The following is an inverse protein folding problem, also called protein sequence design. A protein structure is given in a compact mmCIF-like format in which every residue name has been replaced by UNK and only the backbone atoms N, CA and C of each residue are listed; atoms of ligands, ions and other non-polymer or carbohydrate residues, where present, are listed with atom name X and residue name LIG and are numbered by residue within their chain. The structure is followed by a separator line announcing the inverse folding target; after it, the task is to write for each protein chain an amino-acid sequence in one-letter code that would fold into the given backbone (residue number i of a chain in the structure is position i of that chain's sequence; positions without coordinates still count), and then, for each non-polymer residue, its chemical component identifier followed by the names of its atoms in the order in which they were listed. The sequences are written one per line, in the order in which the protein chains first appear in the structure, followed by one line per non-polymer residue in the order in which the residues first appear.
data_IF_332073952650
#
_entry.id   IF_332073952650
#
_cell.length_a   1.000
_cell.length_b   1.000
_cell.length_c   1.000
_cell.angle_alpha   90.00
_cell.angle_beta   90.00
_cell.angle_gamma   90.00
#
_symmetry.space_group_name_H-M   'P 1'
#
loop_
_entity.id
_entity.type
_entity.pdbx_description
1 polymer ?
#
# COMPACT_ATOMS: atom_id res chain seq x y z
N UNK A 1 16.02 6.90 -9.00
CA UNK A 1 14.83 5.91 -8.79
C UNK A 1 15.70 4.22 -9.29
N UNK A 2 15.05 3.37 -8.15
CA UNK A 2 15.55 2.29 -8.33
C UNK A 2 14.46 1.65 -9.77
N UNK A 3 14.73 1.22 -10.58
CA UNK A 3 14.18 -0.06 -11.44
C UNK A 3 14.25 -1.61 -11.54
N UNK A 4 13.86 -2.46 -11.36
CA UNK A 4 14.14 -3.69 -11.19
C UNK A 4 13.26 -4.22 -12.61
N UNK A 5 14.29 -4.94 -13.23
CA UNK A 5 13.81 -5.87 -14.64
C UNK A 5 13.96 -7.03 -13.99
N UNK A 6 12.63 -8.53 -14.63
CA UNK A 6 12.47 -9.70 -14.23
C UNK A 6 11.84 -9.96 -15.72
N UNK A 7 12.50 -10.93 -16.23
CA UNK A 7 12.02 -11.81 -17.63
C UNK A 7 11.57 -12.91 -16.89
N UNK A 8 10.11 -14.05 -17.52
CA UNK A 8 9.87 -15.06 -17.36
C UNK A 8 9.38 -15.41 -19.21
N UNK A 9 9.19 -16.84 -19.20
CA UNK A 9 8.80 -17.19 -20.68
C UNK A 9 7.79 -18.42 -20.03
N UNK A 10 6.82 -18.51 -21.18
CA UNK A 10 5.77 -19.52 -21.40
C UNK A 10 5.78 -20.42 -22.53
N UNK A 11 5.37 -21.68 -22.59
CA UNK A 11 5.85 -22.64 -24.06
C UNK A 11 4.12 -22.52 -24.22
N UNK A 12 3.88 -22.22 -25.04
CA UNK A 12 2.04 -22.35 -25.84
C UNK A 12 2.54 -23.88 -26.95
N UNK A 13 2.06 -25.39 -26.32
CA UNK A 13 1.62 -25.59 -27.59
C UNK A 13 0.62 -26.72 -28.06
N UNK A 14 -0.36 -26.15 -27.62
CA UNK A 14 -2.13 -26.44 -27.86
C UNK A 14 -2.75 -24.76 -27.26
N UNK A 15 -3.92 -25.00 -28.16
CA UNK A 15 -5.14 -23.85 -27.56
C UNK A 15 -5.61 -23.74 -26.31
N UNK A 16 -4.72 -24.12 -25.30
CA UNK A 16 -5.30 -24.01 -23.52
C UNK A 16 -4.85 -22.91 -23.06
N UNK A 17 -5.35 -22.40 -22.52
CA UNK A 17 -4.46 -21.58 -21.07
C UNK A 17 -3.64 -21.81 -20.19
N UNK A 18 -2.11 -20.94 -20.44
CA UNK A 18 -0.53 -21.31 -20.14
C UNK A 18 -0.36 -20.37 -18.82
N UNK A 19 0.32 -20.89 -17.87
CA UNK A 19 0.72 -19.93 -16.78
C UNK A 19 1.85 -20.25 -16.26
N UNK A 20 3.08 -19.49 -15.82
CA UNK A 20 4.27 -19.56 -14.88
C UNK A 20 3.86 -19.51 -13.00
N UNK A 21 4.23 -20.18 -12.53
CA UNK A 21 4.37 -19.88 -11.11
C UNK A 21 5.19 -18.56 -11.08
N UNK A 22 4.11 -18.00 -9.82
CA UNK A 22 4.85 -16.46 -9.45
C UNK A 22 5.98 -16.58 -9.20
N UNK A 23 7.06 -15.60 -9.73
CA UNK A 23 8.00 -15.39 -9.26
C UNK A 23 8.63 -14.75 -8.15
N UNK A 24 9.32 -15.21 -7.57
CA UNK A 24 9.48 -14.32 -5.71
C UNK A 24 10.97 -13.97 -5.93
N UNK A 25 10.57 -12.78 -5.34
CA UNK A 25 11.75 -11.65 -5.16
C UNK A 25 12.60 -11.34 -6.23
N UNK A 26 11.68 -10.53 -7.00
CA UNK A 26 12.55 -9.46 -7.96
C UNK A 26 13.48 -8.45 -7.56
N UNK A 27 14.58 -9.02 -7.73
CA UNK A 27 16.05 -8.33 -7.62
C UNK A 27 15.58 -7.34 -7.69
N UNK A 28 15.77 -6.45 -6.25
CA UNK A 28 15.50 -5.07 -6.15
C UNK A 28 14.17 -3.97 -5.72
N UNK A 29 13.62 -5.20 -5.40
CA UNK A 29 11.69 -4.99 -4.98
C UNK A 29 11.43 -6.11 -4.19
N UNK A 30 11.88 -6.18 -2.94
CA UNK A 30 11.07 -7.11 -1.72
C UNK A 30 9.73 -7.20 -1.35
N UNK A 31 10.03 -8.95 -1.61
CA UNK A 31 8.21 -8.84 -1.59
C UNK A 31 7.29 -8.85 -3.12
N UNK A 32 8.08 -8.34 -3.58
CA UNK A 32 7.00 -8.33 -4.96
C UNK A 32 7.22 -9.73 -5.55
N UNK A 33 5.78 -10.27 -6.13
CA UNK A 33 6.02 -11.56 -7.14
C UNK A 33 5.38 -10.49 -8.14
N UNK A 34 4.79 -12.16 -9.31
CA UNK A 34 4.74 -11.85 -10.03
C UNK A 34 4.75 -12.72 -10.98
N UNK A 35 3.54 -13.37 -12.15
CA UNK A 35 3.44 -14.08 -12.79
C UNK A 35 2.65 -14.01 -14.37
N UNK A 36 3.25 -14.48 -15.42
CA UNK A 36 3.00 -14.22 -16.46
C UNK A 36 1.99 -15.22 -17.23
N UNK A 37 0.79 -14.87 -17.55
CA UNK A 37 -0.41 -15.71 -18.38
C UNK A 37 -0.96 -15.55 -19.62
N UNK A 38 -1.34 -16.31 -20.60
CA UNK A 38 -1.60 -16.71 -21.63
C UNK A 38 -3.48 -17.35 -21.45
N UNK A 39 -4.10 -16.71 -22.44
CA UNK A 39 -5.66 -17.19 -22.50
C UNK A 39 -5.73 -16.74 -24.20
N UNK A 40 -5.80 -17.81 -24.67
CA UNK A 40 -6.24 -18.39 -26.35
C UNK A 40 -7.16 -17.70 -26.42
N UNK A 41 -7.84 -17.55 -25.58
CA UNK A 41 -9.85 -16.63 -26.17
C UNK A 41 -9.86 -15.72 -24.87
N UNK A 42 -9.24 -15.27 -25.06
CA UNK A 42 -9.26 -14.17 -23.91
C UNK A 42 -9.51 -14.23 -22.76
N UNK A 43 -9.10 -13.28 -21.25
CA UNK A 43 -9.98 -13.71 -20.32
C UNK A 43 -11.12 -13.89 -19.50
N UNK A 44 -12.19 -12.67 -20.72
CA UNK A 44 -13.35 -12.54 -20.35
C UNK A 44 -14.26 -13.94 -21.50
N UNK A 45 -13.66 -14.64 -22.20
CA UNK A 45 -13.87 -15.46 -23.41
C UNK A 45 -14.63 -14.67 -24.87
N UNK A 46 -14.14 -13.68 -24.54
CA UNK A 46 -14.27 -12.84 -26.11
C UNK A 46 -13.84 -13.06 -27.60
N UNK A 47 -12.79 -14.15 -27.04
CA UNK A 47 -12.53 -14.67 -28.78
C UNK A 47 -11.35 -14.16 -28.96
N UNK A 48 -10.28 -13.41 -28.63
CA UNK A 48 -9.37 -12.17 -28.90
C UNK A 48 -8.20 -12.80 -27.45
N UNK A 49 -7.46 -13.67 -28.19
CA UNK A 49 -6.17 -14.51 -27.40
C UNK A 49 -6.16 -12.93 -26.73
N UNK A 50 -4.91 -13.02 -25.53
CA UNK A 50 -4.76 -11.86 -24.31
C UNK A 50 -3.67 -12.84 -23.58
N UNK A 51 -2.68 -11.95 -23.57
CA UNK A 51 -1.62 -12.15 -22.46
C UNK A 51 -1.61 -11.63 -20.89
N UNK A 52 -1.63 -11.81 -20.04
CA UNK A 52 -1.78 -11.47 -18.64
C UNK A 52 -0.86 -11.38 -17.85
N UNK A 53 -0.37 -9.82 -17.06
CA UNK A 53 0.38 -10.08 -15.62
C UNK A 53 -0.20 -10.54 -14.60
N UNK A 54 0.17 -10.77 -13.60
CA UNK A 54 -0.81 -10.95 -12.64
C UNK A 54 0.44 -10.15 -11.53
N UNK A 55 -0.21 -9.58 -10.67
CA UNK A 55 0.80 -8.84 -8.80
C UNK A 55 0.25 -9.84 -7.99
N UNK A 56 1.47 -10.74 -7.64
CA UNK A 56 0.86 -11.53 -6.49
C UNK A 56 1.64 -11.49 -5.21
N UNK A 57 2.12 -10.45 -5.21
CA UNK A 57 2.59 -9.88 -3.62
C UNK A 57 3.22 -8.40 -4.61
N UNK A 58 3.34 -7.16 -3.34
CA UNK A 58 3.47 -5.95 -3.41
C UNK A 58 2.96 -4.86 -4.62
N UNK A 59 3.39 -3.67 -4.91
CA UNK A 59 2.59 -2.61 -5.45
C UNK A 59 3.38 -2.06 -6.51
N UNK A 60 3.81 -2.21 -7.93
CA UNK A 60 4.29 -1.57 -8.79
C UNK A 60 4.06 -0.87 -10.09
N UNK A 61 4.97 -0.29 -10.43
CA UNK A 61 4.43 0.43 -12.23
C UNK A 61 5.61 -0.71 -13.02
N UNK A 62 4.26 -1.19 -13.82
CA UNK A 62 5.11 -2.28 -14.66
C UNK A 62 5.31 -1.71 -16.08
N UNK A 63 6.17 -1.81 -16.79
CA UNK A 63 6.54 -1.86 -17.87
C UNK A 63 6.75 -3.38 -18.36
N UNK A 64 6.62 -3.91 -19.28
CA UNK A 64 6.29 -5.33 -20.30
C UNK A 64 6.67 -5.20 -21.29
N UNK A 65 7.16 -5.91 -22.16
CA UNK A 65 7.82 -6.18 -23.43
C UNK A 65 7.04 -7.77 -23.59
N UNK A 66 6.54 -8.06 -24.42
CA UNK A 66 6.20 -9.68 -24.95
C UNK A 66 6.81 -9.69 -26.45
N UNK A 67 7.56 -10.86 -26.39
CA UNK A 67 8.76 -11.21 -27.50
C UNK A 67 7.93 -12.58 -27.77
N UNK A 68 7.95 -13.02 -29.16
CA UNK A 68 7.79 -14.33 -29.70
C UNK A 68 9.48 -14.78 -30.35
N UNK A 69 9.80 -15.92 -29.58
CA UNK A 69 10.96 -16.27 -30.40
C UNK A 69 10.92 -16.77 -31.82
N UNK A 70 9.35 -17.47 -32.48
CA UNK A 70 8.83 -17.59 -33.65
C UNK A 70 8.30 -16.60 -34.39
N UNK A 71 7.84 -15.75 -34.22
CA UNK A 71 7.24 -14.38 -34.51
C UNK A 71 8.17 -13.22 -34.26
N UNK A 72 8.45 -12.44 -35.46
CA UNK A 72 9.76 -11.24 -34.90
C UNK A 72 8.66 -9.77 -34.93
N UNK A 73 7.88 -10.27 -33.53
CA UNK A 73 6.87 -9.15 -33.19
C UNK A 73 7.37 -8.84 -31.65
N UNK A 74 7.12 -7.84 -31.74
CA UNK A 74 7.16 -6.94 -29.91
C UNK A 74 6.06 -6.23 -30.06
N UNK A 75 5.40 -6.49 -28.69
CA UNK A 75 4.13 -5.61 -28.26
C UNK A 75 4.94 -5.34 -26.62
N UNK A 76 4.84 -4.20 -26.64
CA UNK A 76 4.60 -3.14 -25.60
C UNK A 76 3.17 -2.81 -24.71
N UNK A 77 3.54 -3.45 -23.54
CA UNK A 77 2.71 -3.15 -22.58
C UNK A 77 2.97 -2.31 -21.24
N UNK A 78 2.41 -0.99 -21.00
CA UNK A 78 2.91 -0.39 -19.67
C UNK A 78 1.42 0.41 -18.88
N UNK A 79 1.80 -0.50 -18.17
CA UNK A 79 0.59 -0.50 -16.61
C UNK A 79 0.84 -0.03 -15.41
N UNK A 80 0.22 0.45 -14.04
CA UNK A 80 0.44 0.49 -12.95
C UNK A 80 -0.59 -0.60 -12.53
N UNK A 81 0.12 -1.83 -11.78
CA UNK A 81 -0.42 -2.77 -11.27
C UNK A 81 -0.77 -2.63 -9.71
N UNK A 82 -1.53 -3.03 -9.15
CA UNK A 82 -1.85 -3.19 -7.42
C UNK A 82 -1.85 -4.67 -7.76
N UNK A 83 -1.48 -5.01 -6.05
CA UNK A 83 -1.62 -6.57 -5.86
C UNK A 83 -2.92 -7.15 -6.07
N UNK A 84 -2.92 -8.29 -6.27
CA UNK A 84 -4.24 -9.16 -6.86
C UNK A 84 -4.97 -8.47 -8.34
N UNK A 85 -4.20 -7.41 -8.71
CA UNK A 85 -4.78 -6.68 -10.37
C UNK A 85 -4.02 -8.37 -11.08
N UNK A 86 -4.93 -7.95 -12.63
CA UNK A 86 -4.66 -8.58 -13.52
C UNK A 86 -4.44 -8.23 -14.68
N UNK A 87 -4.45 -7.29 -15.77
CA UNK A 87 -4.41 -6.67 -16.56
C UNK A 87 -3.88 -7.28 -17.84
N UNK A 88 -4.29 -7.86 -18.82
CA UNK A 88 -3.94 -8.05 -20.09
C UNK A 88 -3.29 -7.15 -21.19
N UNK A 89 -3.36 -7.51 -22.33
CA UNK A 89 -2.87 -6.79 -23.65
C UNK A 89 -3.61 -8.23 -24.33
N UNK A 90 -4.21 -7.51 -25.35
CA UNK A 90 -4.78 -8.23 -26.55
C UNK A 90 -3.63 -8.48 -26.93
N UNK A 91 -3.72 -9.89 -27.84
CA UNK A 91 -2.50 -10.52 -28.85
C UNK A 91 -3.18 -10.50 -29.97
N UNK A 92 -2.12 -9.36 -31.03
CA UNK A 92 -2.95 -9.53 -32.74
C UNK A 92 -1.67 -9.99 -33.42
N UNK A 93 -0.96 -11.39 -32.70
CA UNK A 93 0.22 -11.91 -33.52
C UNK A 93 -0.04 -12.61 -34.82
N UNK A 94 -0.87 -12.33 -35.15
CA UNK A 94 -1.51 -12.70 -36.65
C UNK A 94 -1.19 -12.35 -37.87
N UNK A 95 0.31 -12.05 -38.34
CA UNK A 95 0.71 -11.70 -39.31
C UNK A 95 -0.38 -11.57 -40.54
N UNK A 96 -1.84 -12.58 -40.68
CA UNK A 96 -2.85 -12.76 -41.56
C UNK A 96 -4.04 -12.17 -41.27
N UNK A 97 -4.67 -11.65 -40.26
CA UNK A 97 -5.58 -11.38 -39.40
C UNK A 97 -6.63 -12.34 -39.25
N UNK A 98 -6.26 -13.63 -39.22
CA UNK A 98 -7.35 -14.67 -38.60
C UNK A 98 -6.68 -14.99 -37.28
N UNK A 99 -7.49 -15.53 -36.58
CA UNK A 99 -7.40 -16.26 -34.85
C UNK A 99 -6.54 -17.29 -35.09
N UNK A 100 -4.91 -17.08 -35.54
CA UNK A 100 -3.87 -17.94 -35.62
C UNK A 100 -3.92 -18.50 -34.53
N UNK A 101 -3.62 -19.37 -33.81
CA UNK A 101 -3.05 -20.32 -32.38
C UNK A 101 -1.82 -19.82 -32.28
N UNK A 102 -1.04 -19.17 -31.31
CA UNK A 102 -0.11 -18.83 -30.98
C UNK A 102 0.80 -20.38 -30.58
N UNK A 103 1.49 -20.32 -31.27
CA UNK A 103 2.28 -21.68 -30.81
C UNK A 103 4.35 -20.88 -30.35
N UNK A 104 5.06 -21.77 -29.80
CA UNK A 104 6.03 -21.75 -29.29
C UNK A 104 6.41 -20.82 -27.98
N UNK A 105 7.77 -20.54 -27.97
CA UNK A 105 7.99 -19.77 -26.76
C UNK A 105 7.74 -18.26 -26.50
N UNK A 106 7.11 -17.84 -25.76
CA UNK A 106 6.76 -16.20 -25.20
C UNK A 106 7.26 -16.15 -24.38
N UNK A 107 8.31 -14.85 -24.19
CA UNK A 107 9.34 -14.53 -23.01
C UNK A 107 8.29 -12.92 -22.84
N UNK A 108 7.98 -12.63 -21.90
CA UNK A 108 7.95 -11.54 -21.26
C UNK A 108 8.97 -10.57 -20.29
N UNK A 109 9.22 -9.84 -20.39
CA UNK A 109 10.42 -8.74 -19.91
C UNK A 109 9.78 -7.47 -19.37
N UNK A 110 9.54 -7.77 -18.10
CA UNK A 110 9.14 -6.60 -17.44
C UNK A 110 10.05 -5.48 -16.49
N UNK A 111 9.36 -4.82 -16.43
CA UNK A 111 10.57 -3.66 -15.83
C UNK A 111 9.30 -2.94 -14.48
N UNK A 112 9.78 -3.02 -13.55
CA UNK A 112 9.31 -2.54 -12.47
C UNK A 112 9.59 -1.50 -11.69
N UNK A 113 8.79 -0.38 -11.55
CA UNK A 113 9.14 0.45 -10.76
C UNK A 113 8.40 0.67 -9.38
N UNK A 114 9.16 0.81 -8.16
CA UNK A 114 7.82 0.75 -6.95
C UNK A 114 7.11 1.93 -6.54
N UNK A 115 5.86 1.51 -6.30
CA UNK A 115 5.12 2.20 -6.40
C UNK A 115 5.23 3.44 -5.06
N UNK A 116 5.35 4.90 -5.38
CA UNK A 116 5.74 5.80 -5.02
C UNK A 116 4.58 6.57 -4.28
N UNK A 117 4.43 6.39 -2.91
CA UNK A 117 2.93 7.33 -2.60
C UNK A 117 3.48 9.15 -2.24
N UNK A 118 3.26 9.91 -2.97
CA UNK A 118 3.44 11.24 -2.91
C UNK A 118 2.49 11.89 -1.83
N UNK A 119 2.91 12.10 -0.77
CA UNK A 119 1.74 12.90 0.16
C UNK A 119 2.17 14.49 0.01
N UNK A 120 1.02 15.06 -0.23
CA UNK A 120 0.65 16.37 -0.29
C UNK A 120 0.08 17.43 1.03
N UNK A 121 0.79 17.63 1.10
CA UNK A 121 0.22 18.62 2.57
C UNK A 121 -1.11 19.61 1.97
N UNK A 122 -1.57 19.57 3.72
CA UNK A 122 -2.73 20.62 3.12
C UNK A 122 -2.71 22.06 2.74
N UNK A 123 -3.18 22.67 1.98
CA UNK A 123 -2.92 23.82 1.22
C UNK A 123 -2.59 25.41 2.30
N UNK A 124 -3.35 24.83 3.61
CA UNK A 124 -3.27 26.16 4.34
C UNK A 124 -1.71 26.42 4.96
N UNK A 125 -0.86 24.85 4.84
CA UNK A 125 0.22 24.91 5.45
C UNK A 125 1.72 25.05 4.62
N UNK A 126 1.19 25.49 3.65
CA UNK A 126 2.39 25.83 2.37
C UNK A 126 2.76 27.28 2.40
N UNK A 127 2.40 27.91 3.51
CA UNK A 127 2.20 29.45 3.43
C UNK A 127 4.13 29.51 4.50
N UNK A 128 4.27 28.85 5.17
CA UNK A 128 5.58 28.95 6.23
C UNK A 128 7.24 28.35 5.71
N UNK A 129 7.56 29.45 5.22
CA UNK A 129 9.07 29.75 4.74
C UNK A 129 10.00 28.69 5.11
N UNK A 130 10.45 27.74 5.19
CA UNK A 130 11.53 26.69 5.78
C UNK A 130 13.03 27.04 5.02
N UNK A 131 12.75 28.33 4.45
CA UNK A 131 14.17 28.47 3.70
C UNK A 131 14.63 29.89 5.06
N UNK A 132 14.12 30.34 5.75
CA UNK A 132 14.69 30.74 6.80
C UNK A 132 15.12 30.48 8.63
N UNK A 133 16.13 29.87 8.60
CA UNK A 133 16.08 28.93 9.69
C UNK A 133 16.71 29.90 11.03
N UNK A 134 16.43 30.94 10.59
CA UNK A 134 16.75 31.94 11.71
C UNK A 134 15.20 32.53 12.21
N UNK A 135 14.38 31.67 11.98
CA UNK A 135 13.00 31.54 12.87
C UNK A 135 12.53 30.96 13.61
N UNK A 136 13.51 29.85 13.94
CA UNK A 136 13.27 28.51 14.76
C UNK A 136 13.45 28.67 16.06
N UNK A 137 12.22 28.82 16.76
CA UNK A 137 11.92 29.36 18.41
C UNK A 137 12.11 28.24 19.28
N UNK A 138 11.42 26.79 18.48
CA UNK A 138 11.52 25.36 19.52
C UNK A 138 12.76 23.89 18.57
N UNK A 139 12.56 23.20 19.56
CA UNK A 139 12.93 22.08 19.02
C UNK A 139 12.24 20.76 19.48
N UNK A 140 12.25 19.77 18.30
CA UNK A 140 11.54 18.74 18.86
C UNK A 140 12.65 17.97 19.16
N UNK A 141 12.82 16.85 20.34
CA UNK A 141 13.68 15.90 20.57
C UNK A 141 13.03 14.91 20.66
N UNK A 142 13.78 13.68 19.66
CA UNK A 142 13.83 12.33 19.69
C UNK A 142 14.95 11.21 19.97
N UNK A 143 14.78 11.10 21.24
CA UNK A 143 16.15 10.61 21.68
C UNK A 143 17.25 11.30 21.33
N UNK A 144 18.35 10.83 20.87
CA UNK A 144 19.47 11.68 20.34
C UNK A 144 19.11 12.63 19.29
N UNK A 145 18.31 12.38 18.52
CA UNK A 145 18.06 13.45 17.36
C UNK A 145 17.10 15.01 17.61
N UNK A 146 17.48 15.65 17.14
CA UNK A 146 16.87 17.02 16.93
C UNK A 146 16.39 17.98 16.01
N UNK A 147 15.21 18.03 15.96
CA UNK A 147 14.04 19.10 14.84
C UNK A 147 14.38 20.09 14.85
N UNK A 148 15.01 21.50 14.62
CA UNK A 148 14.12 22.56 14.82
C UNK A 148 13.20 22.63 13.82
N UNK A 149 12.07 23.70 14.46
CA UNK A 149 10.57 23.97 14.33
C UNK A 149 10.64 24.83 14.57
N UNK A 150 9.20 25.84 14.27
CA UNK A 150 8.34 26.99 14.22
C UNK A 150 7.61 26.83 15.65
N UNK A 151 7.53 27.67 16.54
CA UNK A 151 6.55 27.24 17.64
C UNK A 151 5.39 28.04 17.09
N UNK A 152 5.42 29.27 16.30
CA UNK A 152 4.50 29.55 16.56
C UNK A 152 3.15 28.87 14.84
N UNK A 153 4.00 28.35 14.15
CA UNK A 153 3.35 27.39 13.04
C UNK A 153 2.88 25.87 13.62
N UNK A 154 3.59 25.66 14.80
CA UNK A 154 3.07 24.25 15.19
C UNK A 154 1.77 24.56 15.99
N UNK A 155 1.81 25.59 17.08
CA UNK A 155 0.79 26.33 17.83
C UNK A 155 -0.43 26.34 17.31
N UNK A 156 -0.55 26.83 15.71
CA UNK A 156 -1.04 27.04 14.84
C UNK A 156 -1.95 26.35 14.36
N UNK A 157 -1.23 25.56 13.77
CA UNK A 157 -2.20 23.94 13.25
C UNK A 157 -2.34 22.83 14.68
N UNK A 158 -2.13 22.73 15.88
CA UNK A 158 -2.47 21.48 16.55
C UNK A 158 -2.54 22.61 18.01
N UNK A 159 -3.91 22.36 18.51
CA UNK A 159 -4.25 22.73 19.78
C UNK A 159 -3.51 22.60 21.25
N UNK A 160 -3.01 20.91 20.88
CA UNK A 160 -2.33 20.19 21.89
C UNK A 160 -0.34 20.42 21.46
N UNK A 161 -0.03 21.29 20.45
CA UNK A 161 1.15 22.18 20.51
C UNK A 161 0.74 24.06 20.80
N UNK A 162 0.02 24.47 20.73
CA UNK A 162 -0.90 25.63 21.02
C UNK A 162 -0.34 25.36 23.16
N UNK A 163 -1.33 24.43 23.32
CA UNK A 163 -1.24 24.23 25.27
C UNK A 163 0.41 24.55 25.48
N UNK A 164 1.16 23.14 24.73
CA UNK A 164 2.33 23.22 25.22
C UNK A 164 3.19 24.01 24.90
N UNK A 165 2.84 24.73 24.43
CA UNK A 165 4.04 26.64 23.71
C UNK A 165 3.36 27.78 24.72
N UNK A 166 1.97 27.74 25.17
CA UNK A 166 1.37 28.98 25.54
C UNK A 166 1.49 28.73 27.41
N UNK A 167 1.07 27.66 27.90
CA UNK A 167 0.49 27.53 29.29
C UNK A 167 2.45 27.32 30.24
N UNK A 168 2.30 27.70 31.35
CA UNK A 168 3.42 27.36 32.10
C UNK A 168 4.30 26.21 32.24
N UNK A 169 4.67 25.60 31.19
CA UNK A 169 5.18 24.26 30.65
C UNK A 169 6.73 24.64 30.64
N UNK A 170 7.61 23.49 30.71
CA UNK A 170 8.84 23.31 30.46
C UNK A 170 9.00 23.29 29.13
N UNK A 171 7.93 22.87 28.31
CA UNK A 171 8.09 23.25 26.59
C UNK A 171 8.36 24.52 26.36
N UNK A 172 7.64 25.48 27.60
CA UNK A 172 6.99 27.02 26.88
C UNK A 172 8.26 27.52 27.41
N UNK A 173 9.03 27.26 28.51
CA UNK A 173 10.08 28.12 28.89
C UNK A 173 11.51 27.89 28.06
N UNK A 174 11.45 26.31 28.01
CA UNK A 174 13.11 25.82 27.05
C UNK A 174 12.48 25.67 25.43
N UNK A 175 11.67 25.77 25.29
CA UNK A 175 11.51 25.68 23.90
C UNK A 175 11.57 24.14 23.23
N UNK A 176 11.81 23.50 24.06
CA UNK A 176 12.46 21.84 23.63
C UNK A 176 10.91 20.78 23.96
N UNK A 177 10.55 20.34 22.80
CA UNK A 177 9.52 19.31 22.83
C UNK A 177 9.94 17.92 22.73
N UNK A 178 9.88 17.06 23.68
CA UNK A 178 10.26 15.91 23.83
C UNK A 178 9.35 14.90 23.25
N UNK A 179 9.52 14.19 22.43
CA UNK A 179 8.87 12.78 21.92
C UNK A 179 9.09 11.46 21.88
N UNK A 180 8.82 11.36 22.72
CA UNK A 180 8.99 9.56 23.07
C UNK A 180 8.30 8.48 21.97
N UNK A 181 7.02 8.19 21.63
CA UNK A 181 6.04 7.74 21.22
C UNK A 181 6.29 7.36 19.80
N UNK A 182 7.36 7.89 18.92
CA UNK A 182 7.69 7.54 17.54
C UNK A 182 9.16 8.02 17.61
N UNK A 183 9.29 7.00 16.00
CA UNK A 183 10.73 6.80 15.93
C UNK A 183 11.09 8.51 15.22
N UNK A 184 12.28 9.01 15.12
CA UNK A 184 12.39 10.01 14.19
C UNK A 184 12.40 10.10 13.32
N UNK A 185 12.32 8.91 11.96
CA UNK A 185 12.01 8.99 10.61
C UNK A 185 10.27 9.57 10.51
N UNK A 186 9.31 8.87 11.13
CA UNK A 186 7.92 9.11 11.57
C UNK A 186 7.68 10.60 11.70
N UNK A 187 8.27 11.12 12.72
CA UNK A 187 8.26 13.01 13.02
C UNK A 187 9.10 13.35 12.38
N UNK A 188 9.61 13.41 11.77
CA UNK A 188 10.67 13.82 10.40
C UNK A 188 9.93 14.46 9.34
N UNK A 189 8.96 12.76 9.19
CA UNK A 189 8.43 12.81 7.69
C UNK A 189 6.91 13.65 8.23
N UNK A 190 6.36 13.28 9.32
CA UNK A 190 5.25 14.21 9.64
C UNK A 190 5.39 15.76 9.84
N UNK A 191 6.33 16.21 10.30
CA UNK A 191 6.76 17.54 10.24
C UNK A 191 7.70 18.08 8.57
N UNK A 192 7.53 17.27 8.12
CA UNK A 192 8.18 17.79 6.83
C UNK A 192 7.30 17.67 6.24
N UNK A 193 5.58 16.81 6.12
CA UNK A 193 4.17 16.90 5.28
C UNK A 193 3.60 18.18 5.56
N UNK A 194 3.50 18.68 6.92
CA UNK A 194 3.04 19.92 7.67
C UNK A 194 3.56 21.14 7.25
N UNK A 195 4.60 21.33 7.16
CA UNK A 195 5.49 22.05 6.22
C UNK A 195 5.30 22.29 4.99
N UNK A 196 4.44 21.29 3.96
CA UNK A 196 4.38 21.99 2.88
C UNK A 196 5.22 20.99 2.01
N UNK A 197 6.34 19.99 2.05
CA UNK A 197 7.18 19.22 1.92
C UNK A 197 6.19 18.04 1.03
N UNK A 198 7.27 18.07 -0.45
CA UNK A 198 6.49 16.18 -0.54
C UNK A 198 7.07 15.44 0.28
N UNK A 199 6.27 14.75 0.84
CA UNK A 199 6.81 13.13 1.61
C UNK A 199 6.72 11.93 0.47
N UNK A 200 7.74 11.48 0.40
CA UNK A 200 7.68 10.00 -0.83
C UNK A 200 7.83 9.03 0.77
N UNK A 201 6.61 7.83 0.30
CA UNK A 201 7.14 6.77 1.37
C UNK A 201 6.25 5.56 -0.02
N UNK A 202 7.37 4.20 0.00
CA UNK A 202 6.31 3.26 -0.35
C UNK A 202 5.61 2.09 0.48
N UNK A 203 5.81 2.72 1.86
CA UNK A 203 5.24 1.80 2.84
C UNK A 203 4.01 2.14 3.48
N UNK A 204 3.13 1.57 3.24
CA UNK A 204 2.21 1.87 4.02
C UNK A 204 1.75 2.33 5.20
N UNK A 205 2.92 1.69 6.13
CA UNK A 205 3.01 1.59 7.81
C UNK A 205 3.86 3.02 8.08
N UNK A 206 4.34 3.70 7.24
CA UNK A 206 5.06 4.95 7.36
C UNK A 206 4.00 5.91 7.16
N UNK A 207 2.91 6.02 6.56
CA UNK A 207 1.96 6.59 6.57
C UNK A 207 0.83 6.62 7.84
N UNK A 208 0.63 5.30 7.75
CA UNK A 208 -0.17 5.26 9.15
C UNK A 208 0.31 5.52 10.06
N UNK A 209 1.84 5.59 10.52
CA UNK A 209 2.36 6.21 11.55
C UNK A 209 2.59 7.77 11.39
N UNK A 210 2.65 8.13 10.12
CA UNK A 210 2.10 9.84 9.87
C UNK A 210 1.29 10.21 10.36
N UNK A 211 0.40 9.20 10.00
CA UNK A 211 -1.48 9.73 10.41
C UNK A 211 -1.90 9.81 11.84
N UNK A 212 -0.99 8.66 12.84
CA UNK A 212 -0.80 8.23 14.04
C UNK A 212 -0.17 9.57 14.65
N UNK A 213 0.71 10.50 14.41
CA UNK A 213 1.16 11.68 14.21
C UNK A 213 0.47 12.62 14.91
N UNK A 214 -0.35 13.04 13.68
CA UNK A 214 -1.04 13.75 13.28
C UNK A 214 -2.36 14.17 13.94
N UNK A 215 -2.85 12.81 13.94
CA UNK A 215 -3.78 12.57 15.13
C UNK A 215 -3.40 12.46 16.73
N UNK A 216 -2.46 12.27 16.92
CA UNK A 216 -2.13 12.21 18.56
C UNK A 216 -2.19 13.94 18.90
N UNK A 217 -1.38 14.88 18.24
CA UNK A 217 -1.17 16.36 17.89
C UNK A 217 -2.77 16.97 17.39
N UNK A 218 -3.72 16.41 17.47
CA UNK A 218 -4.83 16.52 16.94
C UNK A 218 -4.88 17.94 15.67
N UNK A 219 -4.21 17.59 15.03
CA UNK A 219 -4.20 18.39 13.09
C UNK A 219 -5.04 17.76 12.12
N UNK A 220 -6.08 18.37 12.86
CA UNK A 220 -7.68 17.55 11.87
C UNK A 220 -7.51 18.08 10.39
N UNK A 221 -6.85 18.68 10.12
CA UNK A 221 -6.60 18.92 8.33
C UNK A 221 -5.62 18.34 7.79
N UNK A 222 -4.70 17.83 8.60
CA UNK A 222 -3.92 16.64 8.06
C UNK A 222 -4.71 15.46 8.46
N UNK A 223 -5.12 14.73 9.43
CA UNK A 223 -5.88 13.79 9.65
C UNK A 223 -6.96 13.64 8.70
N UNK A 224 -7.80 14.27 8.17
CA UNK A 224 -8.94 13.76 7.30
C UNK A 224 -8.45 13.46 6.17
N UNK A 225 -6.85 14.21 5.14
CA UNK A 225 -6.81 14.09 4.31
C UNK A 225 -5.95 12.67 4.26
N UNK A 226 -5.20 12.15 4.83
CA UNK A 226 -4.72 10.78 5.59
C UNK A 226 -5.84 9.58 5.68
N UNK A 227 -6.38 10.25 6.46
CA UNK A 227 -7.70 9.24 6.37
C UNK A 227 -8.23 8.83 4.97
N UNK A 228 -8.62 9.79 4.41
CA UNK A 228 -8.70 9.60 3.21
C UNK A 228 -8.40 8.64 2.03
N UNK A 229 -7.02 9.19 2.52
CA UNK A 229 -5.95 8.02 1.54
C UNK A 229 -5.96 7.00 2.02
N UNK A 230 -6.39 6.27 3.11
CA UNK A 230 -6.12 5.07 3.98
C UNK A 230 -7.23 4.30 3.03
N UNK A 231 -8.60 5.51 3.32
CA UNK A 231 -9.68 4.48 2.81
C UNK A 231 -9.86 4.10 1.01
N UNK A 232 -8.74 5.38 0.58
CA UNK A 232 -8.82 5.02 -1.16
C UNK A 232 -7.57 3.50 -1.33
N UNK A 233 -7.13 4.02 -0.32
CA UNK A 233 -5.81 2.27 -0.52
C UNK A 233 -5.90 1.55 0.39
N UNK A 234 -7.33 0.86 0.53
CA UNK A 234 -7.06 -0.08 1.73
C UNK A 234 -7.28 -1.65 0.79
N UNK A 235 -6.34 -2.20 0.57
CA UNK A 235 -5.63 -3.09 -0.21
C UNK A 235 -5.08 -4.28 0.47
N UNK A 236 -5.46 -5.79 0.34
CA UNK A 236 -4.19 -6.77 0.98
C UNK A 236 -3.41 -6.01 1.77
N UNK A 237 -2.60 -5.58 1.25
CA UNK A 237 -1.10 -4.99 1.44
C UNK A 237 -1.07 -4.24 2.76
N UNK A 238 -2.20 -3.55 2.23
CA UNK A 238 -1.82 -2.38 3.44
C UNK A 238 -2.91 -2.28 4.56
N UNK A 239 -3.54 -3.39 4.47
CA UNK A 239 -5.12 -4.17 5.42
C UNK A 239 -4.21 -4.04 7.24
N UNK A 240 -3.08 -4.68 7.41
CA UNK A 240 -3.11 -5.11 8.85
C UNK A 240 -2.56 -3.29 9.22
N UNK A 241 -1.40 -2.69 8.63
CA UNK A 241 -1.24 -1.18 8.59
C UNK A 241 -2.97 -0.76 8.90
N UNK A 242 -3.65 -0.52 8.15
CA UNK A 242 -5.18 0.25 8.43
C UNK A 242 -5.62 -0.23 9.79
N UNK A 243 -6.02 -1.76 9.57
CA UNK A 243 -7.11 -2.39 10.77
C UNK A 243 -6.05 -1.83 12.27
N UNK A 244 -4.74 -2.30 12.09
CA UNK A 244 -4.30 -1.59 13.46
C UNK A 244 -4.87 -0.17 13.82
N UNK A 245 -4.32 0.65 13.17
CA UNK A 245 -4.77 2.08 13.27
C UNK A 245 -6.42 2.23 13.46
N UNK A 246 -7.35 1.65 12.05
CA UNK A 246 -8.50 1.39 12.78
C UNK A 246 -9.38 1.65 14.38
N UNK A 247 -8.66 0.59 14.61
CA UNK A 247 -8.69 0.04 16.50
C UNK A 247 -8.21 0.55 17.15
N UNK A 248 -7.05 1.06 17.01
CA UNK A 248 -6.21 1.75 18.28
C UNK A 248 -7.30 3.03 18.39
N UNK A 249 -7.74 3.55 17.22
CA UNK A 249 -8.07 5.09 17.49
C UNK A 249 -9.40 4.90 17.06
N UNK A 250 -10.08 3.72 17.10
CA UNK A 250 -11.95 3.55 17.06
C UNK A 250 -12.41 4.14 16.03
N UNK A 251 -11.68 3.90 14.97
CA UNK A 251 -12.34 4.47 13.68
C UNK A 251 -13.59 3.50 12.77
N UNK A 252 -14.62 3.98 13.30
CA UNK A 252 -15.83 2.88 12.97
C UNK A 252 -16.10 2.52 11.22
N UNK A 253 -15.78 3.63 10.10
CA UNK A 253 -15.73 3.95 9.20
C UNK A 253 -15.10 2.46 8.29
N UNK A 254 -13.67 3.07 8.77
CA UNK A 254 -12.52 2.11 8.20
C UNK A 254 -12.87 0.90 9.01
N UNK A 255 -13.35 0.57 10.41
CA UNK A 255 -13.33 -0.79 10.78
C UNK A 255 -14.28 -1.52 9.93
N UNK A 256 -15.46 -1.32 9.01
CA UNK A 256 -16.70 -1.31 8.53
C UNK A 256 -16.20 -2.00 7.15
N UNK A 257 -14.99 -1.02 7.03
CA UNK A 257 -14.38 -1.39 5.46
C UNK A 257 -13.32 -2.71 5.42
N UNK A 258 -12.84 -2.93 6.52
CA UNK A 258 -11.76 -3.57 6.55
C UNK A 258 -12.62 -4.73 6.97
N UNK A 259 -13.57 -4.90 8.03
CA UNK A 259 -14.15 -6.43 7.53
C UNK A 259 -14.52 -6.67 6.52
N UNK A 260 -15.48 -5.81 5.66
CA UNK A 260 -15.87 -6.00 4.33
C UNK A 260 -14.98 -6.63 3.23
N UNK A 261 -13.29 -6.13 3.60
CA UNK A 261 -12.44 -6.86 2.56
C UNK A 261 -11.87 -7.49 3.15
N UNK A 262 -11.62 -8.18 4.24
CA UNK A 262 -11.76 -9.40 5.17
C UNK A 262 -12.20 -10.57 5.00
N UNK A 263 -13.50 -10.30 4.46
CA UNK A 263 -14.62 -11.21 4.62
C UNK A 263 -14.58 -11.49 2.86
N UNK A 264 -14.33 -10.56 2.08
CA UNK A 264 -14.10 -10.75 0.26
C UNK A 264 -13.20 -11.70 0.17
N UNK A 265 -11.90 -11.43 0.80
CA UNK A 265 -10.47 -11.56 0.48
C UNK A 265 -10.14 -12.65 2.02
N UNK A 266 -10.66 -13.37 2.67
CA UNK A 266 -10.48 -14.34 3.85
C UNK A 266 -9.25 -14.85 3.57
N UNK A 267 -9.21 -15.73 2.73
CA UNK A 267 -7.82 -16.40 2.15
C UNK A 267 -6.64 -16.09 2.45
N UNK A 268 -6.40 -15.00 1.68
CA UNK A 268 -5.57 -13.98 0.86
C UNK A 268 -4.87 -13.28 2.40
N UNK A 269 -5.97 -12.96 3.21
CA UNK A 269 -5.92 -11.83 4.58
C UNK A 269 -5.11 -12.47 5.77
N UNK A 270 -5.83 -14.06 5.61
CA UNK A 270 -5.61 -14.48 6.76
C UNK A 270 -4.53 -15.40 6.68
N UNK A 271 -3.81 -15.63 5.77
CA UNK A 271 -2.44 -16.01 5.51
C UNK A 271 -1.38 -15.22 5.46
N UNK A 272 -1.97 -13.68 5.56
CA UNK A 272 -0.73 -12.57 5.01
C UNK A 272 0.19 -12.88 6.05
N UNK A 273 1.71 -12.42 6.01
CA UNK A 273 2.27 -12.29 7.19
C UNK A 273 2.51 -11.17 8.38
N UNK A 274 2.01 -9.85 7.87
CA UNK A 274 1.60 -8.79 8.57
C UNK A 274 -0.08 -9.28 9.34
N UNK A 275 -0.81 -9.95 8.67
CA UNK A 275 -2.12 -10.04 9.62
C UNK A 275 -1.65 -11.07 10.33
N UNK A 276 -1.09 -11.72 10.32
CA UNK A 276 -0.53 -13.33 11.60
C UNK A 276 -0.07 -12.28 12.65
N UNK A 277 1.15 -11.14 12.62
CA UNK A 277 1.43 -10.34 13.08
C UNK A 277 0.84 -9.54 14.21
N UNK A 278 -0.41 -8.91 13.50
CA UNK A 278 -1.58 -8.22 14.22
C UNK A 278 -2.13 -8.75 15.87
N UNK A 279 -2.08 -7.62 16.60
CA UNK A 279 -2.33 -7.50 18.04
C UNK A 279 -4.14 -8.26 17.82
N UNK A 280 -4.21 -9.94 18.93
CA UNK A 280 -5.04 -10.46 19.10
C UNK A 280 -6.26 -9.82 19.33
N UNK A 281 -6.61 -8.68 19.84
CA UNK A 281 -7.71 -7.88 19.93
C UNK A 281 -8.08 -7.42 18.24
N UNK A 282 -7.25 -7.03 18.20
CA UNK A 282 -7.60 -5.64 16.27
C UNK A 282 -8.00 -7.29 15.36
N UNK A 283 -7.87 -8.56 15.54
CA UNK A 283 -7.60 -9.23 15.06
C UNK A 283 -9.42 -10.22 15.31
N UNK A 284 -9.57 -9.95 16.21
CA UNK A 284 -11.19 -10.74 16.66
C UNK A 284 -12.01 -9.36 16.75
N UNK A 285 -11.54 -8.04 16.55
CA UNK A 285 -12.27 -7.26 16.16
C UNK A 285 -12.38 -7.07 14.55
N UNK A 286 -11.65 -7.27 13.78
CA UNK A 286 -12.01 -7.37 12.36
C UNK A 286 -12.51 -8.59 11.82
N UNK A 287 -12.36 -9.80 12.82
CA UNK A 287 -13.40 -10.62 12.28
C UNK A 287 -14.72 -10.64 12.93
N UNK A 288 -15.09 -9.73 14.00
CA UNK A 288 -16.14 -9.27 14.53
C UNK A 288 -16.90 -8.30 13.63
N UNK A 289 -16.17 -7.38 13.08
CA UNK A 289 -16.85 -6.57 12.58
C UNK A 289 -16.99 -7.14 10.80
N UNK A 290 -16.38 -8.02 10.57
CA UNK A 290 -16.58 -8.88 9.02
C UNK A 290 -17.83 -9.94 9.34
N UNK A 291 -17.96 -10.63 10.74
CA UNK A 291 -19.33 -11.38 10.51
C UNK A 291 -20.54 -10.25 11.36
N UNK A 292 -20.34 -9.64 12.10
CA UNK A 292 -21.65 -8.05 12.48
C UNK A 292 -22.78 -8.18 11.10
N UNK A 293 -22.45 -8.06 10.06
CA UNK A 293 -23.49 -7.68 9.08
C UNK A 293 -24.74 -8.78 8.89
N UNK A 294 -24.05 -10.13 8.79
CA UNK A 294 -24.82 -11.09 8.88
C UNK A 294 -26.27 -11.60 9.89
N UNK A 295 -27.05 -10.28 10.03
CA UNK A 295 -28.24 -10.95 10.99
C UNK A 295 -28.67 -12.21 9.69
N UNK A 296 -29.25 -13.07 10.51
CA UNK A 296 -30.14 -14.68 10.03
C UNK A 296 -29.09 -14.41 8.38
N UNK A 297 -28.23 -15.51 8.65
CA UNK A 297 -28.44 -16.84 7.78
C UNK A 297 -27.01 -18.00 8.78
N UNK A 298 -27.43 -19.02 9.66
CA UNK A 298 -26.21 -19.66 9.89
C UNK A 298 -24.90 -20.09 9.47
N UNK A 299 -23.94 -19.63 9.78
CA UNK A 299 -22.56 -20.16 9.45
C UNK A 299 -21.93 -20.89 10.34
N UNK A 300 -21.34 -22.44 9.88
CA UNK A 300 -21.01 -23.25 10.55
C UNK A 300 -19.58 -23.16 10.81
N UNK A 301 -19.40 -22.86 12.49
CA UNK A 301 -18.40 -22.37 13.04
C UNK A 301 -17.26 -23.63 13.03
N UNK A 302 -17.05 -24.58 12.45
CA UNK A 302 -16.41 -25.61 12.51
C UNK A 302 -15.50 -25.17 11.56
N UNK A 303 -15.38 -24.90 10.14
CA UNK A 303 -14.35 -24.50 9.34
C UNK A 303 -13.60 -24.40 9.77
N UNK A 304 -14.44 -22.74 10.79
CA UNK A 304 -13.14 -21.57 11.58
C UNK A 304 -12.26 -21.93 12.39
N UNK A 305 -12.23 -22.93 13.24
CA UNK A 305 -11.54 -23.62 14.25
C UNK A 305 -10.62 -24.42 13.63
N UNK A 306 -10.55 -25.17 12.35
CA UNK A 306 -10.37 -26.13 11.83
C UNK A 306 -9.13 -25.29 10.80
N UNK A 307 -8.88 -24.07 10.62
CA UNK A 307 -8.56 -22.95 9.91
C UNK A 307 -7.25 -22.51 10.84
N UNK A 308 -7.81 -22.31 12.43
CA UNK A 308 -6.63 -21.53 12.83
C UNK A 308 -5.97 -22.92 13.57
N UNK A 309 -6.56 -23.99 13.72
CA UNK A 309 -5.15 -24.68 14.24
C UNK A 309 -4.42 -25.40 13.52
N UNK A 310 -5.03 -25.48 11.75
CA UNK A 310 -3.61 -25.36 11.10
C UNK A 310 -2.86 -24.54 10.63
N UNK A 311 -2.72 -23.36 10.85
CA UNK A 311 -2.10 -22.47 11.04
C UNK A 311 -1.11 -22.13 12.01
N UNK A 312 -0.85 -23.52 13.21
CA UNK A 312 0.13 -23.02 14.12
C UNK A 312 0.62 -24.14 14.55
N UNK A 313 0.74 -25.47 13.04
CA UNK A 313 2.01 -26.08 13.34
C UNK A 313 2.97 -25.85 12.22
#
# INVERSE_FOLDING_TARGET
MFKATSTQSIYIDDNRSVSNSPMKDVEGIPGLQWSFHYYPQGRQKNGVSEFTIRICGGSAKIQATFESEEYDEKQNFLHVFNNGEEHGCPCDISPDGYNVSIYGHIKCTATFEPAVTKLRSPRPFELVDNSKPHCYNAEIVVGQNRLKVHRGFLSMISPVFHAAFTHKTKEAETGILEIKDFNIKTVRNAIDYLYGKEVKTQSAVEIVDILRFVDKYNIEPATAILEEWLNANLTIETFAGIATYAWQYDRKELQQKCGKLYRDSLKEIALHPDFVKLEPTIMAGVVSSAFAVTGTQGIDNSDFYDLFARGQR
#
